data_IF_457763059862
#
_entry.id   IF_457763059862
#
_cell.length_a   1.000
_cell.length_b   1.000
_cell.length_c   1.000
_cell.angle_alpha   90.00
_cell.angle_beta   90.00
_cell.angle_gamma   90.00
#
_symmetry.space_group_name_H-M   'P 1'
#
loop_
_entity.id
_entity.type
_entity.pdbx_description
1 polymer ?
#
# COMPACT_ATOMS: atom_id res chain seq x y z
N UNK A 1 9.60 27.38 12.06
CA UNK A 1 9.43 26.18 10.98
C UNK A 1 8.93 24.73 10.90
N UNK A 2 7.94 23.80 10.51
CA UNK A 2 7.65 22.64 10.09
C UNK A 2 8.56 22.01 9.29
N UNK A 3 9.17 21.06 10.33
CA UNK A 3 9.94 20.22 9.61
C UNK A 3 9.37 19.03 9.28
N UNK A 4 9.63 19.21 7.69
CA UNK A 4 9.15 17.92 6.65
C UNK A 4 10.64 17.10 7.33
N UNK A 5 9.45 15.20 7.40
CA UNK A 5 10.38 14.18 7.15
C UNK A 5 10.49 14.03 6.12
N UNK A 6 11.64 13.43 5.78
CA UNK A 6 11.97 13.16 4.49
C UNK A 6 13.03 11.86 4.74
N UNK A 7 12.48 10.79 3.94
CA UNK A 7 13.33 9.72 3.52
C UNK A 7 13.72 9.21 2.25
N UNK A 8 14.73 9.14 1.85
CA UNK A 8 15.60 8.72 0.96
C UNK A 8 16.59 7.70 0.72
N UNK A 9 16.05 6.22 0.01
CA UNK A 9 16.96 5.08 -0.18
C UNK A 9 17.10 4.91 -1.58
N UNK A 10 18.25 4.19 -1.93
CA UNK A 10 18.46 3.78 -3.11
C UNK A 10 17.38 1.94 -3.49
N UNK A 11 17.32 1.14 -2.93
CA UNK A 11 16.57 0.07 -2.92
C UNK A 11 16.29 -0.03 -1.98
N UNK A 12 14.85 -0.75 -0.97
CA UNK A 12 14.14 -0.92 -0.01
C UNK A 12 14.24 -2.56 -0.08
N UNK A 13 14.60 -3.62 0.84
CA UNK A 13 14.26 -4.98 1.22
C UNK A 13 13.86 -4.78 2.24
N UNK A 14 12.60 -5.70 2.66
CA UNK A 14 12.04 -5.71 3.77
C UNK A 14 11.41 -6.81 4.13
N UNK A 15 11.72 -7.60 5.24
CA UNK A 15 11.20 -9.45 5.40
C UNK A 15 10.80 -8.84 7.25
N UNK A 16 9.28 -9.06 7.35
CA UNK A 16 9.06 -9.02 8.82
C UNK A 16 7.81 -9.83 8.82
N UNK A 17 7.93 -10.84 9.81
CA UNK A 17 7.12 -12.49 10.52
C UNK A 17 7.19 -11.64 11.84
N UNK A 18 5.52 -11.98 12.36
CA UNK A 18 4.96 -11.40 13.35
C UNK A 18 4.31 -12.18 14.14
N UNK A 19 3.36 -12.50 15.14
CA UNK A 19 2.71 -12.81 15.65
C UNK A 19 0.80 -12.45 15.77
N UNK A 20 1.15 -10.88 15.21
CA UNK A 20 -0.24 -10.42 15.23
C UNK A 20 0.08 -9.42 13.89
N UNK A 21 -0.07 -8.13 14.38
CA UNK A 21 -0.38 -7.12 13.35
C UNK A 21 1.19 -6.89 12.56
N UNK A 22 1.74 -7.34 10.89
CA UNK A 22 2.48 -6.76 10.35
C UNK A 22 2.79 -5.66 9.24
N UNK A 23 3.39 -5.06 9.10
CA UNK A 23 3.89 -3.87 8.23
C UNK A 23 5.44 -4.07 7.66
N UNK A 24 5.32 -3.82 6.43
CA UNK A 24 6.33 -3.83 5.80
C UNK A 24 6.95 -2.21 6.22
N UNK A 25 6.37 -1.34 5.38
CA UNK A 25 6.35 0.13 5.19
C UNK A 25 4.88 0.86 6.14
N UNK A 26 5.07 1.31 7.14
CA UNK A 26 4.71 2.35 7.29
C UNK A 26 4.90 4.08 7.55
N UNK A 27 4.03 4.67 7.09
CA UNK A 27 4.26 5.91 6.90
C UNK A 27 2.53 6.76 7.22
N UNK A 28 2.76 7.74 8.50
CA UNK A 28 1.19 8.39 9.01
C UNK A 28 1.65 9.50 9.34
N UNK A 29 0.73 10.59 9.60
CA UNK A 29 0.77 11.82 9.95
C UNK A 29 -0.54 12.10 10.34
N UNK A 30 -1.03 12.82 11.06
CA UNK A 30 -2.21 13.38 11.68
C UNK A 30 -1.99 15.13 11.66
N UNK A 31 -0.97 15.69 11.30
CA UNK A 31 -0.71 16.90 10.86
C UNK A 31 -0.72 17.92 9.42
N UNK A 32 -1.64 17.97 8.98
CA UNK A 32 -1.58 18.95 7.98
C UNK A 32 -0.83 19.56 7.08
N UNK A 33 -0.20 20.95 8.20
CA UNK A 33 0.87 21.22 7.42
C UNK A 33 2.35 20.75 7.64
N UNK A 34 2.34 19.35 7.85
CA UNK A 34 3.31 19.00 7.52
C UNK A 34 3.32 17.26 6.79
N UNK A 35 3.79 16.92 5.49
CA UNK A 35 4.01 15.94 4.52
C UNK A 35 4.91 14.97 4.86
N UNK A 36 4.91 14.51 5.62
CA UNK A 36 6.19 13.08 5.65
C UNK A 36 6.41 12.02 4.15
N UNK A 37 7.84 12.34 3.70
CA UNK A 37 7.77 11.78 2.23
C UNK A 37 8.91 10.56 2.24
N UNK A 38 8.54 9.48 1.27
CA UNK A 38 9.78 8.79 1.32
C UNK A 38 10.15 8.31 0.01
N UNK A 39 11.23 8.55 -0.79
CA UNK A 39 11.57 8.29 -1.55
C UNK A 39 12.32 6.98 -2.00
N UNK A 40 12.18 6.50 -2.75
CA UNK A 40 13.26 4.94 -3.15
C UNK A 40 13.32 5.14 -4.89
N UNK A 41 14.48 5.31 -4.63
CA UNK A 41 14.93 5.36 -6.36
C UNK A 41 15.00 4.51 -6.91
N UNK A 42 15.07 2.71 -6.29
CA UNK A 42 15.39 1.71 -6.94
C UNK A 42 14.32 1.12 -6.94
N UNK A 43 14.14 -0.61 -6.47
CA UNK A 43 13.45 -1.76 -6.47
C UNK A 43 12.50 -1.17 -5.14
N UNK A 44 11.71 -1.96 -4.56
CA UNK A 44 11.20 -2.25 -3.36
C UNK A 44 10.90 -3.67 -3.35
N UNK A 45 11.52 -4.89 -2.58
CA UNK A 45 10.66 -5.76 -1.75
C UNK A 45 10.34 -5.70 -0.90
N UNK A 46 9.05 -6.43 -0.41
CA UNK A 46 8.52 -6.77 0.97
C UNK A 46 7.49 -7.84 0.72
N UNK A 47 8.44 -8.58 2.17
CA UNK A 47 7.60 -9.99 2.22
C UNK A 47 7.22 -9.89 3.51
N UNK A 48 5.78 -9.80 3.66
CA UNK A 48 5.49 -9.59 5.37
C UNK A 48 4.37 -10.45 5.80
N UNK A 49 4.70 -11.32 6.74
CA UNK A 49 3.78 -12.03 7.01
C UNK A 49 3.12 -11.89 8.72
N UNK A 50 1.90 -12.25 8.89
CA UNK A 50 1.46 -12.03 10.25
C UNK A 50 0.21 -12.80 10.65
N UNK A 51 -0.34 -12.61 12.15
CA UNK A 51 -1.67 -13.82 11.77
C UNK A 51 -2.70 -12.46 11.93
N UNK A 52 -2.39 -11.68 12.02
CA UNK A 52 -3.54 -10.04 12.08
C UNK A 52 -3.55 -9.46 10.52
N UNK A 53 -3.54 -8.33 10.59
CA UNK A 53 -3.82 -7.62 9.41
C UNK A 53 -2.49 -6.72 9.00
N UNK A 54 -2.12 -7.66 8.01
CA UNK A 54 -0.89 -7.18 7.48
C UNK A 54 -0.78 -6.93 5.96
N UNK A 55 0.00 -5.67 6.36
CA UNK A 55 0.25 -4.83 5.16
C UNK A 55 1.92 -4.90 4.62
N UNK A 56 1.85 -4.91 3.25
CA UNK A 56 3.26 -4.15 2.61
C UNK A 56 3.85 -2.97 2.71
N UNK A 57 3.18 -2.22 2.09
CA UNK A 57 2.94 -0.49 2.53
C UNK A 57 1.77 -0.12 3.05
N UNK A 58 1.96 0.39 3.83
CA UNK A 58 0.70 1.73 4.64
C UNK A 58 0.82 2.69 4.49
N UNK A 59 0.41 3.47 3.68
CA UNK A 59 0.39 4.96 3.79
C UNK A 59 -0.32 5.74 4.35
N UNK A 60 -0.31 6.59 5.60
CA UNK A 60 -2.13 7.08 6.42
C UNK A 60 -1.65 8.66 6.21
N UNK A 61 -2.79 9.31 6.66
CA UNK A 61 -2.77 10.87 6.76
C UNK A 61 -1.94 11.66 5.70
N UNK A 62 -1.63 12.52 5.28
CA UNK A 62 -1.23 13.74 4.74
C UNK A 62 0.63 12.68 4.50
N UNK A 63 0.94 11.85 4.37
CA UNK A 63 1.97 11.30 3.25
C UNK A 63 2.13 10.65 2.19
N UNK A 64 3.28 10.66 1.79
CA UNK A 64 3.66 10.27 0.35
C UNK A 64 4.47 9.38 0.39
N UNK A 65 4.61 8.04 -0.38
CA UNK A 65 5.20 7.06 -0.76
C UNK A 65 5.70 7.44 -2.14
N UNK A 66 7.00 7.48 -2.77
CA UNK A 66 7.36 7.17 -4.04
C UNK A 66 8.60 6.17 -4.11
N UNK A 67 8.33 5.18 -5.66
CA UNK A 67 9.09 3.88 -5.98
C UNK A 67 9.26 4.38 -7.19
N UNK A 68 10.14 4.82 -7.89
CA UNK A 68 10.99 5.13 -9.10
C UNK A 68 11.35 3.77 -9.62
N UNK A 69 11.38 2.82 -8.96
CA UNK A 69 11.42 1.31 -9.92
C UNK A 69 10.29 0.89 -9.31
N UNK A 70 10.33 -0.81 -9.46
CA UNK A 70 9.53 -1.71 -9.18
C UNK A 70 9.24 -2.08 -7.95
N UNK A 71 7.93 -2.57 -7.94
CA UNK A 71 7.71 -3.18 -6.09
C UNK A 71 7.06 -4.42 -6.15
N UNK A 72 7.58 -5.38 -5.08
CA UNK A 72 7.34 -6.44 -4.97
C UNK A 72 6.74 -6.58 -3.83
N UNK A 73 5.21 -7.46 -3.57
CA UNK A 73 5.44 -7.42 -2.42
C UNK A 73 4.44 -8.65 -2.28
N UNK A 74 5.00 -9.42 -1.28
CA UNK A 74 4.41 -10.94 -0.76
C UNK A 74 3.77 -10.67 0.72
N UNK A 75 2.38 -10.72 0.99
CA UNK A 75 2.18 -10.07 2.48
C UNK A 75 0.86 -11.50 2.39
N UNK A 76 1.72 -12.45 3.32
CA UNK A 76 0.61 -12.95 4.38
C UNK A 76 0.38 -13.09 5.54
N UNK A 77 -1.04 -12.83 5.23
CA UNK A 77 -2.00 -12.19 6.84
C UNK A 77 -3.13 -13.08 7.02
N UNK A 78 -3.57 -13.61 8.35
CA UNK A 78 -4.57 -13.89 8.35
C UNK A 78 -5.89 -12.77 8.24
N UNK A 79 -7.29 -13.38 8.00
CA UNK A 79 -8.23 -12.31 7.74
C UNK A 79 -8.76 -12.15 9.72
N UNK A 80 -7.98 -11.44 10.12
CA UNK A 80 -7.97 -10.69 11.84
C UNK A 80 -9.41 -10.30 11.56
N UNK A 81 -10.41 -10.59 11.94
CA UNK A 81 -11.94 -9.76 12.21
C UNK A 81 -11.90 -8.31 12.12
N UNK A 82 -11.31 -7.60 11.93
CA UNK A 82 -11.70 -6.19 12.31
C UNK A 82 -11.00 -5.10 10.69
N UNK A 83 -12.35 -5.46 10.20
CA UNK A 83 -12.63 -4.37 8.85
C UNK A 83 -11.74 -4.95 7.62
N UNK A 84 -11.84 -4.48 6.88
CA UNK A 84 -11.98 -5.06 5.22
C UNK A 84 -9.84 -4.85 4.44
N UNK A 85 -9.32 -5.04 5.78
CA UNK A 85 -7.59 -4.35 5.60
C UNK A 85 -6.93 -5.82 5.06
N UNK A 86 -7.37 -6.77 6.23
CA UNK A 86 -6.67 -8.11 5.72
C UNK A 86 -4.92 -8.32 5.13
N UNK A 87 -4.57 -8.96 4.39
CA UNK A 87 -3.15 -8.96 3.90
C UNK A 87 -3.40 -8.16 2.27
N UNK A 88 -2.98 -6.74 2.39
CA UNK A 88 -3.31 -5.94 1.30
C UNK A 88 -1.52 -5.41 1.26
N UNK A 89 -1.49 -5.43 -0.25
CA UNK A 89 0.17 -5.45 -1.10
C UNK A 89 0.22 -3.46 -0.69
N UNK A 90 -0.35 -2.63 -0.96
CA UNK A 90 -0.20 -1.47 -1.23
C UNK A 90 -2.02 -1.18 -0.96
N UNK A 91 -1.44 -0.26 0.63
CA UNK A 91 -2.55 0.10 0.93
C UNK A 91 -2.40 1.90 1.29
N UNK A 92 -3.55 2.49 0.83
CA UNK A 92 -3.73 4.18 1.16
C UNK A 92 -4.74 4.43 1.38
N UNK A 93 -4.47 5.19 2.68
CA UNK A 93 -5.94 5.65 3.31
C UNK A 93 -5.77 7.13 4.12
N UNK A 94 -6.90 8.01 4.47
CA UNK A 94 -6.72 9.32 5.06
C UNK A 94 -6.25 8.67 6.80
N UNK A 95 -6.24 9.96 7.73
CA UNK A 95 -6.41 10.24 9.14
C UNK A 95 -7.59 10.24 9.14
N UNK A 96 -8.15 9.58 10.18
CA UNK A 96 -9.55 9.72 10.93
C UNK A 96 -9.49 11.47 11.69
N UNK A 97 -10.31 11.96 11.48
CA UNK A 97 -10.52 13.44 11.61
C UNK A 97 -11.08 14.61 10.65
N UNK A 98 -11.50 15.65 10.94
CA UNK A 98 -12.38 16.94 10.49
C UNK A 98 -11.43 17.53 9.04
N UNK A 99 -9.89 17.10 9.46
CA UNK A 99 -9.00 17.99 8.24
C UNK A 99 -8.27 16.51 7.50
N UNK A 100 -9.08 15.59 7.89
CA UNK A 100 -8.82 14.57 6.67
C UNK A 100 -7.83 14.38 5.57
N UNK A 101 -6.69 14.06 5.75
CA UNK A 101 -5.75 14.14 4.11
C UNK A 101 -5.34 13.07 3.72
N UNK A 102 -5.96 12.64 2.46
CA UNK A 102 -5.59 11.50 2.19
C UNK A 102 -4.00 11.05 2.05
N UNK A 103 -3.56 9.57 1.88
CA UNK A 103 -2.09 9.60 1.54
C UNK A 103 -2.24 9.49 0.30
N UNK A 104 -0.69 9.68 -0.38
CA UNK A 104 -0.12 9.14 -2.12
C UNK A 104 0.92 8.13 -1.61
N UNK A 105 0.81 6.59 -2.61
CA UNK A 105 1.49 6.12 -3.30
C UNK A 105 1.58 5.99 -4.45
N UNK A 106 2.82 6.37 -5.43
CA UNK A 106 3.61 6.41 -6.68
C UNK A 106 4.54 5.49 -6.56
N UNK A 107 4.12 4.31 -7.74
CA UNK A 107 5.01 3.68 -8.10
C UNK A 107 6.10 3.95 -9.61
N UNK A 108 6.94 4.25 -9.89
CA UNK A 108 7.30 4.28 -11.51
C UNK A 108 7.24 3.37 -12.36
N UNK A 109 7.77 2.29 -11.66
CA UNK A 109 8.10 1.22 -12.28
C UNK A 109 6.92 -0.01 -12.21
N UNK A 110 7.06 -1.13 -12.75
CA UNK A 110 6.37 -1.90 -12.27
C UNK A 110 5.59 -2.57 -10.72
N UNK A 111 4.40 -3.57 -10.95
CA UNK A 111 3.88 -4.13 -9.58
C UNK A 111 3.75 -5.96 -9.59
N UNK A 112 4.24 -6.66 -8.75
CA UNK A 112 4.27 -7.76 -8.49
C UNK A 112 3.66 -7.90 -6.90
N UNK A 113 2.20 -7.59 -6.90
CA UNK A 113 1.55 -7.99 -5.81
C UNK A 113 0.77 -9.41 -5.79
N UNK A 114 1.30 -10.04 -4.35
CA UNK A 114 0.63 -11.25 -4.10
C UNK A 114 0.20 -10.80 -2.47
N UNK A 115 -1.43 -11.24 -2.22
CA UNK A 115 -1.45 -10.92 -1.13
C UNK A 115 -2.84 -11.78 -0.90
N UNK A 116 -3.81 -11.88 0.21
CA UNK A 116 -4.97 -12.70 0.99
C UNK A 116 -5.93 -12.20 0.73
N UNK A 117 -6.06 -10.50 0.54
CA UNK A 117 -7.18 -9.95 0.89
C UNK A 117 -7.23 -8.84 -0.51
N UNK A 118 -6.31 -7.60 -0.61
CA UNK A 118 -5.88 -7.03 -1.44
C UNK A 118 -4.66 -6.50 -2.31
N UNK A 119 -4.95 -6.42 -3.51
CA UNK A 119 -3.16 -6.45 -3.88
C UNK A 119 -2.83 -4.59 -3.91
N UNK A 120 -4.00 -3.73 -4.26
CA UNK A 120 -4.20 -2.41 -4.13
C UNK A 120 -5.45 -2.43 -3.25
N UNK A 121 -5.48 -1.49 -2.30
CA UNK A 121 -6.66 -0.51 -1.43
C UNK A 121 -6.74 0.97 -1.48
N UNK A 122 -7.18 1.86 -1.66
CA UNK A 122 -7.10 3.42 -1.81
C UNK A 122 -8.43 3.89 -0.42
N UNK A 123 -8.31 3.99 0.40
CA UNK A 123 -10.04 3.87 1.23
C UNK A 123 -9.72 5.09 1.92
N UNK A 124 -11.03 6.10 1.81
CA UNK A 124 -11.36 7.22 2.76
C UNK A 124 -10.42 8.94 1.38
N UNK A 125 -11.11 9.85 1.66
CA UNK A 125 -10.91 10.90 0.80
C UNK A 125 -9.79 11.13 0.54
N UNK A 126 -9.10 11.90 -0.51
CA UNK A 126 -8.01 12.44 -0.73
C UNK A 126 -6.86 11.49 -1.08
N UNK A 127 -7.16 9.99 -0.71
CA UNK A 127 -6.53 8.84 -0.97
C UNK A 127 -5.74 8.31 -2.28
N UNK A 128 -4.25 7.92 -2.50
CA UNK A 128 -4.29 8.05 -3.82
C UNK A 128 -3.08 7.21 -4.05
N UNK A 129 -3.29 5.94 -5.14
CA UNK A 129 -2.49 4.80 -5.61
C UNK A 129 -2.36 5.12 -6.73
N UNK A 130 -1.07 5.40 -7.36
CA UNK A 130 -0.67 5.21 -9.18
C UNK A 130 0.23 4.69 -9.53
N UNK A 131 0.07 3.72 -10.52
CA UNK A 131 1.15 2.88 -11.15
C UNK A 131 0.85 3.11 -12.43
N UNK A 132 2.53 3.71 -12.63
CA UNK A 132 2.75 4.20 -14.05
C UNK A 132 3.52 3.15 -14.85
N UNK A 133 3.75 2.42 -14.32
CA UNK A 133 4.39 0.72 -15.08
C UNK A 133 2.92 -0.43 -14.93
N UNK A 134 3.23 -1.35 -15.61
CA UNK A 134 2.53 -2.68 -15.51
C UNK A 134 2.75 -3.50 -14.40
N UNK A 135 2.48 -4.72 -14.58
CA UNK A 135 2.94 -5.54 -13.78
C UNK A 135 1.55 -6.79 -13.47
N UNK A 136 1.73 -7.29 -12.07
CA UNK A 136 0.54 -8.71 -11.88
C UNK A 136 0.30 -8.47 -10.55
N UNK A 137 -0.94 -8.81 -9.75
CA UNK A 137 -1.87 -8.92 -8.83
C UNK A 137 -2.54 -10.18 -8.21
N UNK A 138 -1.79 -10.88 -7.67
CA UNK A 138 -2.50 -12.25 -6.96
C UNK A 138 -3.14 -12.00 -6.13
N UNK A 139 -4.21 -12.67 -5.86
CA UNK A 139 -5.14 -12.68 -4.79
C UNK A 139 -5.77 -13.96 -4.25
N UNK A 140 -5.27 -14.87 -3.36
CA UNK A 140 -5.80 -15.75 -3.03
C UNK A 140 -7.46 -15.75 -2.63
N UNK A 141 -7.81 -16.70 -3.20
CA UNK A 141 -9.34 -16.46 -3.45
C UNK A 141 -10.39 -17.59 -1.93
N UNK A 142 -9.02 -18.21 -1.74
CA UNK A 142 -10.16 -19.11 -0.30
C UNK A 142 -10.58 -17.96 0.68
N UNK A 143 -10.79 -17.14 0.74
CA UNK A 143 -11.45 -16.53 1.60
C UNK A 143 -13.29 -16.46 1.34
N UNK A 144 -13.38 -16.45 2.39
CA UNK A 144 -14.92 -16.17 2.05
C UNK A 144 -15.48 -14.62 2.25
N UNK A 145 -14.57 -13.66 2.59
CA UNK A 145 -14.99 -12.02 2.17
C UNK A 145 -14.71 -11.15 0.73
N UNK A 146 -15.49 -10.49 0.40
CA UNK A 146 -15.07 -9.85 -0.90
C UNK A 146 -13.77 -9.28 -1.11
N UNK A 147 -12.65 -10.08 -1.02
CA UNK A 147 -11.66 -9.32 -1.81
C UNK A 147 -11.35 -8.86 -2.95
N UNK A 148 -10.74 -8.31 -3.44
CA UNK A 148 -10.14 -7.91 -4.91
C UNK A 148 -9.23 -7.28 -4.73
N UNK A 149 -8.60 -7.88 -6.18
CA UNK A 149 -7.17 -7.68 -6.35
C UNK A 149 -7.08 -5.87 -6.38
N UNK A 150 -7.72 -4.79 -7.07
CA UNK A 150 -7.75 -3.71 -6.58
C UNK A 150 -9.18 -3.27 -6.07
N UNK A 151 -9.33 -2.33 -5.11
CA UNK A 151 -9.59 -1.49 -4.35
C UNK A 151 -9.89 -0.33 -4.23
N UNK A 152 -11.19 0.72 -4.51
CA UNK A 152 -10.87 2.25 -4.04
C UNK A 152 -12.31 2.25 -3.35
N UNK A 153 -11.71 2.79 -2.51
CA UNK A 153 -13.15 3.28 -1.34
C UNK A 153 -13.02 4.82 -0.99
N UNK A 154 -14.08 5.65 -1.66
CA UNK A 154 -13.79 6.85 -1.65
C UNK A 154 -12.20 7.39 -1.97
N UNK A 155 -11.56 6.56 -2.29
CA UNK A 155 -9.87 6.81 -2.77
C UNK A 155 -9.99 6.73 -4.37
N UNK A 156 -8.44 7.19 -5.08
CA UNK A 156 -8.65 6.83 -6.26
C UNK A 156 -7.28 5.84 -6.53
N UNK A 157 -7.43 4.82 -7.38
CA UNK A 157 -6.68 3.93 -7.85
C UNK A 157 -6.47 4.40 -9.19
N UNK A 158 -5.23 4.77 -10.22
CA UNK A 158 -4.58 4.53 -11.00
C UNK A 158 -3.74 4.08 -11.60
N UNK A 159 -3.42 3.43 -12.47
CA UNK A 159 -2.93 2.43 -13.44
C UNK A 159 -3.14 3.01 -15.17
N UNK A 160 -1.22 2.82 -15.43
CA UNK A 160 -1.38 2.88 -16.96
C UNK A 160 -0.92 1.44 -17.32
N UNK A 161 -2.26 0.61 -16.94
CA UNK A 161 -1.87 -0.80 -17.52
C UNK A 161 -2.95 -0.80 -18.79
N UNK A 162 -1.93 -2.09 -19.91
CA UNK A 162 -2.48 -2.51 -20.83
C UNK A 162 -3.19 -3.59 -20.28
N UNK A 163 -4.49 -4.16 -20.24
CA UNK A 163 -5.16 -5.48 -19.51
C UNK A 163 -4.91 -6.04 -20.43
N UNK A 164 -3.95 -6.96 -20.73
CA UNK A 164 -3.77 -7.71 -21.58
C UNK A 164 -5.10 -9.33 -21.36
N UNK A 165 -5.93 -8.65 -22.00
CA UNK A 165 -7.21 -9.55 -21.65
C UNK A 165 -6.85 -11.31 -22.31
N UNK A 166 -6.19 -11.71 -21.92
CA UNK A 166 -6.70 -13.39 -22.56
C UNK A 166 -7.48 -13.94 -21.27
N UNK A 167 -8.46 -14.01 -21.54
CA UNK A 167 -10.13 -14.78 -21.62
C UNK A 167 -9.58 -16.06 -22.36
#
# INVERSE_FOLDING_TARGET
TAKKAEITAKNLDVEVTSTSRAEGIHMANSNAAIRPEMTINGNVNLKVSGTANTLGAYIQGNSRLTVNGNVTADVDGHNGGFGYYGATGLYSTSNMGPNSMGADITVNGNIDLKGKAHGIFANAGGSKVTVNGGGSIEVDETSTKPYAAIRAEDGVVSMNVKLDGSG
#
